data_IF_783921946131
#
_entry.id   IF_783921946131
#
_cell.length_a   1.000
_cell.length_b   1.000
_cell.length_c   1.000
_cell.angle_alpha   90.00
_cell.angle_beta   90.00
_cell.angle_gamma   90.00
#
_symmetry.space_group_name_H-M   'P 1'
#
loop_
_entity.id
_entity.type
_entity.pdbx_description
1 polymer ?
#
# COMPACT_ATOMS: atom_id res chain seq x y z
N UNK A 1 -6.37 -23.03 -8.20
CA UNK A 1 -6.53 -21.86 -9.18
C UNK A 1 -5.80 -21.81 -10.44
N UNK A 2 -6.49 -22.18 -11.39
CA UNK A 2 -5.56 -22.43 -12.65
C UNK A 2 -4.98 -20.97 -13.63
N UNK A 3 -5.02 -19.78 -12.57
CA UNK A 3 -5.08 -18.78 -13.59
C UNK A 3 -3.26 -18.12 -13.53
N UNK A 4 -2.99 -17.76 -15.11
CA UNK A 4 -1.18 -17.30 -14.80
C UNK A 4 -1.14 -15.92 -14.60
N UNK A 5 -0.55 -15.62 -13.37
CA UNK A 5 -0.55 -14.47 -13.07
C UNK A 5 0.93 -13.39 -13.56
N UNK A 6 0.87 -12.40 -13.82
CA UNK A 6 2.25 -11.73 -13.56
C UNK A 6 1.93 -10.71 -13.04
N UNK A 7 3.28 -10.13 -12.08
CA UNK A 7 3.17 -9.11 -11.14
C UNK A 7 4.13 -8.61 -12.14
N UNK A 8 4.11 -7.01 -12.02
CA UNK A 8 4.62 -5.85 -12.56
C UNK A 8 4.79 -4.73 -11.24
N UNK A 9 6.09 -4.73 -10.73
CA UNK A 9 5.86 -3.42 -9.56
C UNK A 9 5.94 -2.14 -10.41
N UNK A 10 4.90 -1.58 -9.87
CA UNK A 10 4.78 0.02 -10.09
C UNK A 10 5.29 1.00 -9.47
N UNK A 11 5.78 0.64 -8.42
CA UNK A 11 6.34 1.96 -7.05
C UNK A 11 7.46 1.16 -6.03
N UNK A 12 8.25 1.09 -5.85
CA UNK A 12 9.15 0.81 -4.48
C UNK A 12 9.26 1.53 -3.43
N UNK A 13 9.61 0.95 -2.18
CA UNK A 13 9.40 1.81 -1.36
C UNK A 13 11.44 2.23 -0.99
N UNK A 14 11.61 3.63 -1.29
CA UNK A 14 13.29 3.90 -0.74
C UNK A 14 13.01 4.43 0.61
N UNK A 15 14.11 3.84 1.24
CA UNK A 15 14.83 4.53 2.74
C UNK A 15 14.55 6.10 2.21
N UNK A 16 14.26 7.18 3.35
CA UNK A 16 15.34 8.90 3.41
C UNK A 16 15.61 9.06 4.54
N UNK A 17 16.83 9.53 4.58
CA UNK A 17 17.65 9.78 5.65
C UNK A 17 17.05 10.65 6.25
N UNK A 18 17.18 10.27 7.57
CA UNK A 18 16.29 11.16 8.58
C UNK A 18 17.46 11.16 10.19
N UNK A 19 17.22 12.11 10.43
CA UNK A 19 18.23 12.66 11.94
C UNK A 19 17.24 12.13 12.87
N UNK A 20 17.87 11.10 14.30
CA UNK A 20 17.20 10.63 15.29
C UNK A 20 17.36 11.85 16.32
N UNK A 21 16.07 12.38 16.61
CA UNK A 21 16.18 13.29 17.94
C UNK A 21 16.57 12.43 19.24
N UNK A 22 17.32 13.21 20.25
CA UNK A 22 17.88 12.66 21.38
C UNK A 22 16.71 11.51 22.13
N UNK A 23 17.48 10.15 22.20
CA UNK A 23 15.81 9.06 22.30
C UNK A 23 15.52 9.74 23.97
N UNK A 24 16.55 9.91 24.69
CA UNK A 24 16.12 10.35 26.10
C UNK A 24 14.97 11.00 26.23
N UNK A 25 14.28 12.28 25.67
CA UNK A 25 13.48 13.01 25.24
C UNK A 25 12.28 12.14 23.90
N UNK A 26 12.24 10.92 24.48
CA UNK A 26 11.35 10.36 23.16
C UNK A 26 10.60 8.90 24.55
N UNK A 27 9.60 8.73 24.83
CA UNK A 27 8.86 7.82 25.37
C UNK A 27 8.32 6.74 24.60
N UNK A 28 7.98 7.00 23.03
CA UNK A 28 7.95 5.63 22.34
C UNK A 28 7.79 6.18 21.08
N UNK A 29 7.32 4.46 20.17
CA UNK A 29 7.70 5.54 18.84
C UNK A 29 5.72 5.28 18.45
N UNK A 30 5.18 5.84 17.34
CA UNK A 30 4.25 6.12 16.46
C UNK A 30 4.21 5.26 15.34
N UNK A 31 3.70 4.22 14.83
CA UNK A 31 4.21 3.25 13.86
C UNK A 31 2.66 3.25 13.07
N UNK A 32 2.53 4.05 12.21
CA UNK A 32 1.55 3.10 10.90
C UNK A 32 1.43 3.05 9.75
N UNK A 33 2.63 1.77 9.51
CA UNK A 33 3.43 1.24 8.55
C UNK A 33 4.38 0.17 8.67
N UNK A 34 4.36 -1.19 8.43
CA UNK A 34 5.51 -1.50 8.39
C UNK A 34 6.28 -0.99 7.92
N UNK A 35 6.42 -0.68 6.71
CA UNK A 35 7.50 0.33 5.89
C UNK A 35 8.05 1.12 6.97
N UNK A 36 8.18 1.82 7.67
CA UNK A 36 8.70 2.73 9.15
C UNK A 36 9.42 1.82 10.14
N UNK A 37 9.39 0.36 9.76
CA UNK A 37 10.22 0.13 10.49
C UNK A 37 11.12 -0.76 9.12
N UNK A 38 10.76 -1.21 8.14
CA UNK A 38 11.71 -2.09 7.26
C UNK A 38 12.69 -1.36 6.82
N UNK A 39 11.89 0.12 6.66
CA UNK A 39 13.16 1.49 5.70
C UNK A 39 13.77 2.03 6.64
N UNK A 40 13.47 1.91 7.93
CA UNK A 40 13.24 2.94 8.84
C UNK A 40 15.28 3.35 9.36
N UNK A 41 16.31 1.96 8.20
CA UNK A 41 17.49 2.27 8.47
C UNK A 41 18.14 2.19 9.86
N UNK A 42 19.46 2.63 10.19
CA UNK A 42 20.30 2.77 11.41
C UNK A 42 20.13 3.32 12.82
N UNK A 43 19.15 4.54 12.15
CA UNK A 43 18.58 5.03 13.40
C UNK A 43 17.47 4.42 13.97
N UNK A 44 16.95 3.39 13.87
CA UNK A 44 16.24 2.74 14.42
C UNK A 44 16.99 1.98 15.76
N UNK A 45 17.83 1.59 15.79
CA UNK A 45 18.86 0.76 16.49
C UNK A 45 18.86 2.11 17.93
N UNK A 46 19.09 2.86 17.64
CA UNK A 46 19.11 3.77 18.88
C UNK A 46 17.98 4.05 19.71
N UNK A 47 16.97 3.49 19.13
CA UNK A 47 15.09 3.68 19.98
C UNK A 47 15.10 2.20 19.96
N UNK A 48 15.77 1.20 19.91
CA UNK A 48 15.53 0.02 20.55
C UNK A 48 14.60 0.01 21.13
N UNK A 49 14.78 0.81 22.61
CA UNK A 49 14.24 0.48 23.71
C UNK A 49 12.97 1.19 23.92
N UNK A 50 12.47 1.43 23.10
CA UNK A 50 11.03 2.02 23.10
C UNK A 50 9.52 1.28 22.76
N UNK A 51 9.00 1.62 23.75
CA UNK A 51 7.45 0.92 23.10
C UNK A 51 7.48 1.03 21.74
N UNK A 52 6.72 0.24 20.83
CA UNK A 52 6.02 0.86 19.80
C UNK A 52 4.41 0.76 19.97
N UNK A 53 4.25 2.02 19.79
CA UNK A 53 2.53 1.87 19.05
C UNK A 53 2.29 1.91 17.62
N UNK A 54 1.41 0.94 17.51
CA UNK A 54 1.03 0.17 15.99
C UNK A 54 -0.11 -0.26 15.38
N UNK A 55 0.28 0.59 14.07
CA UNK A 55 -1.75 0.34 13.61
C UNK A 55 -1.16 -0.94 12.69
N UNK A 56 -2.21 -1.90 13.49
CA UNK A 56 -2.57 -2.96 12.64
C UNK A 56 -1.51 -4.32 12.65
N UNK A 57 -2.16 -5.80 12.66
CA UNK A 57 -0.88 -6.78 13.22
C UNK A 57 0.56 -6.73 12.22
N UNK A 58 0.11 -6.36 10.74
CA UNK A 58 1.34 -6.31 9.96
C UNK A 58 2.58 -5.69 10.29
N UNK A 59 2.24 -4.25 10.89
CA UNK A 59 3.03 -3.24 11.70
C UNK A 59 3.63 -3.68 13.09
N UNK A 60 2.56 -4.41 13.58
CA UNK A 60 2.99 -5.06 15.21
C UNK A 60 3.88 -6.42 14.64
N UNK A 61 3.79 -7.09 13.77
CA UNK A 61 4.88 -8.28 14.00
C UNK A 61 6.18 -7.53 13.17
N UNK A 62 5.91 -6.80 12.30
CA UNK A 62 7.19 -6.05 11.29
C UNK A 62 8.02 -5.49 12.68
N UNK A 63 7.82 -4.71 13.24
CA UNK A 63 8.37 -3.69 14.96
C UNK A 63 8.86 -5.23 15.79
N UNK A 64 7.78 -6.39 16.13
CA UNK A 64 8.34 -6.98 16.96
C UNK A 64 9.59 -8.07 16.41
N UNK A 65 9.61 -8.42 15.07
CA UNK A 65 10.36 -9.22 13.89
C UNK A 65 11.36 -7.84 14.03
N UNK A 66 11.69 -6.94 14.31
CA UNK A 66 12.71 -5.89 14.42
C UNK A 66 13.33 -5.78 16.11
N UNK A 67 12.67 -6.61 16.59
CA UNK A 67 13.51 -6.63 18.03
C UNK A 67 12.86 -5.71 18.59
N UNK A 68 11.69 -5.00 18.21
CA UNK A 68 11.02 -3.69 19.63
C UNK A 68 9.79 -4.76 20.45
N UNK A 69 9.90 -4.00 21.10
CA UNK A 69 8.49 -4.43 22.20
C UNK A 69 7.18 -3.43 21.70
N UNK A 70 6.29 -3.83 21.32
CA UNK A 70 4.88 -3.75 21.19
C UNK A 70 4.10 -3.29 22.46
N UNK A 71 3.73 -2.12 22.70
CA UNK A 71 3.15 -1.57 23.67
C UNK A 71 1.58 -1.56 23.20
N UNK A 72 1.10 -1.35 22.16
CA UNK A 72 -0.09 -1.07 21.53
C UNK A 72 -0.79 -1.77 20.28
N UNK A 73 -1.25 -2.45 19.53
CA UNK A 73 -1.59 -2.93 18.29
C UNK A 73 -3.04 -2.12 18.20
N UNK A 74 -3.53 -1.00 17.21
CA UNK A 74 -5.33 -0.29 17.24
C UNK A 74 -5.54 -1.25 15.38
N UNK A 75 -6.32 -0.58 15.53
CA UNK A 75 -7.34 -1.03 14.09
C UNK A 75 -8.04 0.40 13.19
N UNK A 76 -8.61 0.59 12.44
CA UNK A 76 -8.64 1.74 12.06
C UNK A 76 -8.00 2.93 11.55
N UNK A 77 -6.87 3.17 12.21
CA UNK A 77 -5.87 3.94 11.34
C UNK A 77 -4.74 4.63 12.85
N UNK A 78 -4.16 5.42 12.52
CA UNK A 78 -2.86 5.90 13.34
C UNK A 78 -3.55 6.92 14.35
N UNK A 79 -4.36 7.68 14.33
CA UNK A 79 -5.29 8.53 15.51
C UNK A 79 -5.92 8.04 15.89
N UNK A 80 -6.34 6.40 15.80
CA UNK A 80 -7.25 5.83 16.37
C UNK A 80 -6.16 5.42 17.97
N UNK A 81 -4.81 4.94 17.18
CA UNK A 81 -3.77 4.58 18.05
C UNK A 81 -3.53 5.21 19.50
N UNK A 82 -3.07 7.07 18.78
CA UNK A 82 -2.93 8.04 19.22
C UNK A 82 -4.36 8.46 20.25
N UNK A 83 -5.45 8.22 19.85
CA UNK A 83 -6.22 9.00 20.51
C UNK A 83 -6.45 7.81 22.09
N UNK A 84 -6.28 6.10 21.87
CA UNK A 84 -5.92 5.12 22.81
C UNK A 84 -5.24 5.82 24.06
N UNK A 85 -3.91 7.03 23.75
CA UNK A 85 -3.11 7.03 24.77
C UNK A 85 -3.62 7.55 26.20
N UNK A 86 -3.40 7.13 27.18
CA UNK A 86 -4.34 7.39 27.95
C UNK A 86 -2.89 8.63 29.15
N UNK A 87 -1.97 8.84 29.00
CA UNK A 87 -0.90 8.75 29.65
C UNK A 87 -0.25 9.94 29.01
N UNK A 88 0.04 11.26 29.64
CA UNK A 88 1.17 12.30 28.71
C UNK A 88 2.26 11.69 28.53
N UNK A 89 2.54 12.09 27.11
CA UNK A 89 4.14 11.61 26.71
C UNK A 89 4.58 12.01 25.62
N UNK A 90 6.03 12.26 25.37
CA UNK A 90 6.48 12.63 23.96
C UNK A 90 6.68 11.54 22.66
N UNK A 91 5.74 11.28 22.34
CA UNK A 91 6.53 10.29 20.77
C UNK A 91 7.15 10.32 19.79
N UNK A 92 7.50 9.76 18.76
CA UNK A 92 8.49 10.09 17.79
C UNK A 92 7.35 9.24 16.90
N UNK A 93 7.03 9.99 16.05
CA UNK A 93 6.06 9.29 14.48
C UNK A 93 7.17 9.28 13.22
N UNK A 94 7.13 7.88 12.86
CA UNK A 94 8.29 7.38 12.18
C UNK A 94 7.27 7.09 11.17
N UNK A 95 7.47 8.02 9.61
CA UNK A 95 6.60 8.16 8.93
C UNK A 95 7.07 7.80 7.27
N UNK A 96 6.21 7.81 6.17
CA UNK A 96 7.00 7.65 4.95
C UNK A 96 6.40 9.14 4.67
N UNK A 97 6.72 10.01 3.12
CA UNK A 97 6.96 10.71 2.79
C UNK A 97 5.00 11.14 2.70
N UNK A 98 4.66 10.31 2.25
CA UNK A 98 2.84 10.55 2.02
C UNK A 98 1.90 10.17 3.50
N UNK A 99 1.81 10.44 4.25
CA UNK A 99 1.06 10.27 5.55
C UNK A 99 -0.11 11.05 5.37
N UNK A 100 -1.07 10.59 6.32
CA UNK A 100 -2.48 11.70 7.05
C UNK A 100 -1.68 12.43 8.28
N UNK A 101 -2.38 13.52 8.65
CA UNK A 101 -1.76 14.64 9.78
C UNK A 101 -2.61 13.85 10.67
N UNK A 102 -1.97 14.38 11.76
CA UNK A 102 -2.56 14.09 12.69
C UNK A 102 -2.55 14.92 13.83
N UNK A 103 -3.72 14.80 15.08
CA UNK A 103 -4.00 15.32 16.18
C UNK A 103 -3.44 14.71 17.15
N UNK A 104 -3.03 15.77 17.99
CA UNK A 104 -2.59 14.31 19.10
C UNK A 104 -3.99 14.93 20.62
N UNK A 105 -4.26 14.19 21.50
CA UNK A 105 -5.26 14.56 22.49
C UNK A 105 -4.32 15.15 23.58
N UNK A 106 -5.05 16.09 24.58
CA UNK A 106 -4.29 16.89 25.31
C UNK A 106 -3.06 15.70 26.39
N UNK A 107 -2.17 16.38 26.64
CA UNK A 107 -1.13 15.82 27.26
C UNK A 107 0.01 14.71 26.17
N UNK A 108 -0.52 14.38 25.18
CA UNK A 108 0.21 13.75 24.24
C UNK A 108 1.11 14.65 23.26
N UNK A 109 2.07 14.70 22.82
CA UNK A 109 2.89 15.34 22.08
C UNK A 109 3.95 14.20 21.13
N UNK A 110 3.78 14.82 19.85
CA UNK A 110 5.19 14.14 19.12
C UNK A 110 5.97 14.55 18.55
N UNK A 111 7.15 14.17 17.90
CA UNK A 111 8.06 14.98 16.63
C UNK A 111 7.96 14.17 15.75
N UNK A 112 7.80 14.57 14.69
CA UNK A 112 7.75 13.59 12.95
C UNK A 112 9.20 13.39 12.19
N UNK A 113 9.64 12.53 11.96
CA UNK A 113 10.61 11.98 10.95
C UNK A 113 9.86 11.44 9.36
N UNK A 114 10.55 11.46 8.19
CA UNK A 114 10.49 10.88 7.34
C UNK A 114 11.46 9.65 7.24
N UNK A 115 10.61 8.66 7.13
CA UNK A 115 11.73 7.13 7.01
C UNK A 115 11.93 6.63 5.81
N UNK A 116 11.29 6.68 4.95
CA UNK A 116 10.78 6.15 3.57
C UNK A 116 9.90 6.79 2.91
N UNK A 117 10.04 6.45 1.44
CA UNK A 117 8.67 7.19 0.33
C UNK A 117 8.93 6.41 -0.52
N UNK A 118 7.10 6.23 -1.43
CA UNK A 118 7.12 5.50 -2.15
C UNK A 118 7.48 6.56 -3.59
N UNK A 119 8.24 5.70 -4.30
CA UNK A 119 8.82 6.21 -5.49
C UNK A 119 7.88 5.40 -7.27
N UNK A 120 7.45 5.91 -7.79
CA UNK A 120 6.83 5.33 -8.86
C UNK A 120 8.11 4.75 -9.96
N UNK A 121 7.60 3.50 -10.05
CA UNK A 121 8.12 2.86 -11.19
C UNK A 121 7.81 2.90 -12.55
N UNK A 122 8.16 3.05 -13.83
CA UNK A 122 7.58 3.34 -15.15
C UNK A 122 7.31 1.43 -15.23
N UNK A 123 6.23 1.40 -16.07
CA UNK A 123 5.78 0.40 -16.51
C UNK A 123 6.60 -0.20 -17.44
N UNK A 124 6.72 -1.61 -17.26
CA UNK A 124 7.88 -2.41 -18.43
C UNK A 124 7.22 -2.70 -19.81
N UNK A 125 7.88 -2.45 -21.07
CA UNK A 125 7.05 -2.35 -22.33
C UNK A 125 7.22 -3.56 -22.45
N UNK A 126 7.73 -4.93 -21.79
CA UNK A 126 7.58 -6.36 -21.70
C UNK A 126 6.29 -6.66 -21.03
N UNK A 127 6.06 -5.80 -20.23
CA UNK A 127 3.95 -5.79 -19.80
C UNK A 127 3.22 -5.43 -20.88
N UNK A 128 3.68 -5.44 -22.21
CA UNK A 128 3.26 -5.32 -23.36
C UNK A 128 1.95 -6.75 -24.33
N UNK A 129 2.30 -7.24 -23.18
CA UNK A 129 0.99 -8.19 -23.14
C UNK A 129 -0.19 -7.85 -23.14
N UNK A 130 0.01 -6.73 -22.23
CA UNK A 130 -1.36 -5.54 -22.54
C UNK A 130 -1.94 -4.87 -23.51
N UNK A 131 -0.93 -4.91 -24.61
CA UNK A 131 -1.62 -4.02 -25.84
C UNK A 131 -1.71 -5.82 -26.86
N UNK A 132 -1.77 -6.90 -26.83
CA UNK A 132 -1.55 -7.73 -27.91
C UNK A 132 -2.87 -8.75 -27.17
N UNK A 133 -3.62 -7.77 -26.71
CA UNK A 133 -5.09 -8.67 -26.44
C UNK A 133 -6.10 -8.13 -25.16
N UNK A 134 -7.08 -8.94 -24.86
CA UNK A 134 -7.65 -8.87 -23.20
C UNK A 134 -7.11 -8.58 -22.22
N UNK A 135 -6.89 -8.23 -21.32
CA UNK A 135 -6.21 -8.15 -20.21
C UNK A 135 -6.94 -7.26 -18.65
N UNK A 136 -6.39 -8.53 -17.77
CA UNK A 136 -7.29 -7.83 -16.88
C UNK A 136 -6.53 -7.37 -15.41
N UNK A 137 -6.55 -6.38 -15.15
CA UNK A 137 -5.10 -5.76 -14.24
C UNK A 137 -5.54 -5.53 -13.17
N UNK A 138 -5.54 -6.06 -11.89
CA UNK A 138 -5.87 -5.54 -10.43
C UNK A 138 -5.08 -4.27 -9.67
N UNK A 139 -6.01 -3.63 -9.17
CA UNK A 139 -5.20 -2.53 -8.49
C UNK A 139 -5.60 -2.24 -7.16
N UNK A 140 -4.97 -2.14 -6.35
CA UNK A 140 -5.26 -2.09 -4.48
C UNK A 140 -5.18 -1.03 -4.05
N UNK A 141 -4.40 0.15 -4.62
CA UNK A 141 -4.18 1.33 -4.05
C UNK A 141 -4.77 2.55 -5.14
N UNK A 142 -5.62 3.75 -4.91
CA UNK A 142 -5.79 4.83 -5.95
C UNK A 142 -4.02 5.55 -6.11
N UNK A 143 -2.97 5.56 -5.81
CA UNK A 143 -2.12 6.10 -6.11
C UNK A 143 -1.11 5.59 -7.27
N UNK A 144 -1.33 3.80 -7.04
CA UNK A 144 -1.11 2.65 -8.08
C UNK A 144 -1.84 3.15 -8.98
N UNK A 145 -3.82 2.94 -9.39
CA UNK A 145 -4.38 3.04 -9.95
C UNK A 145 -3.69 4.58 -11.18
N UNK A 146 -3.88 5.49 -10.90
CA UNK A 146 -3.17 6.81 -11.09
C UNK A 146 -2.17 6.48 -12.15
N UNK A 147 -1.01 6.05 -11.62
CA UNK A 147 -0.12 5.69 -11.92
C UNK A 147 0.32 4.95 -13.18
N UNK A 148 -0.86 3.93 -12.84
CA UNK A 148 -1.01 2.80 -13.95
C UNK A 148 -1.18 3.28 -15.10
N UNK A 149 -2.37 4.26 -15.15
CA UNK A 149 -3.40 5.01 -15.96
C UNK A 149 -2.13 6.05 -16.72
N UNK A 150 -1.31 6.26 -16.27
CA UNK A 150 -0.59 7.91 -16.97
C UNK A 150 0.51 6.67 -17.27
N UNK A 151 0.77 5.64 -17.00
CA UNK A 151 1.94 4.99 -18.02
C UNK A 151 1.28 4.25 -19.03
N UNK A 152 -0.10 3.77 -18.85
CA UNK A 152 -0.92 3.29 -19.95
C UNK A 152 -0.58 4.76 -21.45
N UNK A 153 -0.69 5.87 -21.04
CA UNK A 153 -1.02 7.15 -21.70
C UNK A 153 0.49 7.04 -22.44
N UNK A 154 1.33 6.98 -21.35
CA UNK A 154 3.33 7.27 -21.94
C UNK A 154 3.43 6.13 -22.80
N UNK A 155 2.96 5.20 -23.05
CA UNK A 155 3.26 4.22 -23.41
C UNK A 155 2.40 3.68 -24.96
N UNK A 156 1.17 4.74 -24.82
CA UNK A 156 0.23 4.55 -25.76
C UNK A 156 -0.25 3.08 -25.80
N UNK A 157 -0.73 2.46 -24.71
CA UNK A 157 -1.32 1.19 -24.93
C UNK A 157 -3.14 1.63 -25.03
N UNK A 158 -3.36 0.69 -25.55
CA UNK A 158 -5.41 0.78 -25.49
C UNK A 158 -6.14 1.06 -24.58
N UNK A 159 -6.41 1.48 -24.03
CA UNK A 159 -7.46 1.43 -22.34
C UNK A 159 -8.38 0.09 -22.40
N UNK A 160 -9.27 0.65 -23.69
CA UNK A 160 -10.15 0.15 -23.95
C UNK A 160 -9.85 -1.47 -24.24
N UNK A 161 -8.54 -1.97 -24.39
CA UNK A 161 -8.57 -3.65 -23.90
C UNK A 161 -8.46 -3.93 -22.86
N UNK A 162 -8.26 -3.17 -21.65
CA UNK A 162 -7.57 -3.27 -20.58
C UNK A 162 -8.83 -3.61 -19.49
N UNK A 163 -9.30 -4.17 -18.92
CA UNK A 163 -10.50 -4.33 -18.15
C UNK A 163 -9.73 -4.34 -16.33
N UNK A 164 -10.12 -3.28 -15.58
CA UNK A 164 -9.34 -3.08 -14.50
C UNK A 164 -11.06 -3.87 -13.42
N UNK A 165 -9.81 -4.36 -12.68
CA UNK A 165 -10.56 -4.61 -10.96
C UNK A 165 -9.88 -3.79 -10.04
N UNK A 166 -10.66 -3.28 -9.44
CA UNK A 166 -10.31 -2.57 -8.40
C UNK A 166 -10.77 -3.05 -7.15
N UNK A 167 -10.03 -2.87 -6.15
CA UNK A 167 -10.23 -3.02 -4.23
C UNK A 167 -11.01 -2.17 -3.88
N UNK A 168 -11.84 -1.34 -4.47
CA UNK A 168 -12.94 -0.50 -3.83
C UNK A 168 -12.85 0.61 -4.94
N UNK A 169 -13.80 1.30 -4.59
CA UNK A 169 -15.01 2.33 -5.60
C UNK A 169 -13.44 3.78 -5.52
N UNK A 170 -12.89 4.09 -4.73
CA UNK A 170 -11.92 5.13 -4.89
C UNK A 170 -10.59 4.45 -5.76
N UNK A 171 -10.39 3.51 -5.56
CA UNK A 171 -8.97 3.35 -6.44
C UNK A 171 -9.85 2.83 -7.58
N UNK A 172 -11.22 2.85 -8.37
CA UNK A 172 -11.50 2.48 -9.30
C UNK A 172 -12.09 4.13 -10.02
N UNK A 173 -12.19 5.27 -8.83
CA UNK A 173 -12.51 6.42 -9.14
C UNK A 173 -10.79 7.05 -9.90
N UNK A 174 -10.09 6.75 -8.84
CA UNK A 174 -8.61 6.51 -9.72
C UNK A 174 -8.20 6.66 -10.71
N UNK A 175 -8.28 5.53 -11.50
CA UNK A 175 -7.94 4.55 -12.81
C UNK A 175 -8.37 5.72 -13.69
N UNK A 176 -9.48 6.54 -13.78
CA UNK A 176 -10.25 7.30 -14.75
C UNK A 176 -10.99 6.43 -15.91
N UNK A 177 -11.14 7.13 -16.75
CA UNK A 177 -12.18 6.48 -17.75
C UNK A 177 -11.33 6.10 -19.12
N UNK A 178 -12.11 5.11 -19.87
CA UNK A 178 -11.99 4.29 -21.58
C UNK A 178 -10.80 3.65 -20.97
N UNK A 179 -11.20 2.72 -19.94
CA UNK A 179 -10.96 0.87 -19.92
C UNK A 179 -11.80 0.35 -20.60
N UNK A 180 -11.78 -1.37 -21.50
CA UNK A 180 -12.99 -2.04 -21.38
C UNK A 180 -13.96 -2.40 -20.67
N UNK A 181 -13.85 -2.67 -19.25
CA UNK A 181 -14.50 -2.43 -18.11
C UNK A 181 -13.71 -2.09 -16.96
N UNK A 182 -14.68 -1.76 -15.57
CA UNK A 182 -13.82 -1.45 -14.20
C UNK A 182 -14.95 -2.15 -13.70
N UNK A 183 -14.69 -2.89 -12.58
CA UNK A 183 -15.45 -3.71 -12.07
C UNK A 183 -14.15 -3.26 -10.38
N UNK A 184 -15.38 -3.80 -9.18
CA UNK A 184 -15.05 -3.17 -8.22
C UNK A 184 -15.33 -4.33 -7.10
N UNK A 185 -14.33 -4.70 -5.91
CA UNK A 185 -14.45 -5.74 -5.00
C UNK A 185 -16.14 -5.49 -4.44
N UNK A 186 -16.82 -6.08 -3.59
CA UNK A 186 -18.32 -6.14 -3.00
C UNK A 186 -18.00 -5.45 -1.65
N UNK A 187 -16.28 -6.15 -1.13
CA UNK A 187 -15.57 -5.57 0.43
C UNK A 187 -14.39 -5.29 -0.36
N UNK A 188 -13.48 -4.43 0.34
CA UNK A 188 -12.05 -3.99 0.41
C UNK A 188 -11.16 -4.82 1.11
N UNK A 189 -11.60 -6.50 0.70
CA UNK A 189 -11.11 -7.76 1.35
C UNK A 189 -10.08 -8.52 0.46
N UNK A 190 -9.24 -8.68 0.49
CA UNK A 190 -8.45 -9.38 -0.89
C UNK A 190 -8.45 -10.98 -1.10
N UNK A 191 -9.76 -11.73 -0.32
CA UNK A 191 -10.16 -12.79 -0.30
C UNK A 191 -11.55 -12.58 -1.16
N UNK A 192 -12.33 -11.34 -1.10
CA UNK A 192 -13.32 -10.99 -1.85
C UNK A 192 -12.94 -10.50 -3.48
N UNK A 193 -11.27 -9.64 -3.26
CA UNK A 193 -11.24 -9.06 -4.38
C UNK A 193 -10.31 -10.21 -5.77
N UNK A 194 -9.65 -11.02 -4.78
CA UNK A 194 -9.91 -11.98 -5.89
C UNK A 194 -10.64 -13.08 -6.40
N UNK A 195 -11.82 -13.49 -5.53
CA UNK A 195 -13.21 -14.10 -6.28
C UNK A 195 -13.57 -13.06 -7.34
N UNK A 196 -13.43 -11.77 -7.36
CA UNK A 196 -13.81 -10.97 -8.63
C UNK A 196 -13.23 -11.07 -9.53
N UNK A 197 -11.76 -11.34 -9.69
CA UNK A 197 -10.36 -11.37 -10.74
C UNK A 197 -10.68 -13.22 -11.18
N UNK A 198 -10.97 -13.81 -10.53
CA UNK A 198 -11.46 -15.22 -10.78
C UNK A 198 -12.48 -15.38 -11.68
N UNK A 199 -13.86 -14.77 -11.24
CA UNK A 199 -15.14 -14.91 -12.02
C UNK A 199 -14.75 -14.24 -13.23
N UNK A 200 -14.16 -12.96 -13.20
CA UNK A 200 -14.15 -11.79 -14.48
C UNK A 200 -13.04 -13.11 -15.69
N UNK A 201 -12.23 -13.63 -15.09
CA UNK A 201 -11.46 -14.39 -16.01
C UNK A 201 -12.49 -15.64 -16.52
N UNK A 202 -13.10 -16.42 -16.07
CA UNK A 202 -13.53 -17.61 -16.49
C UNK A 202 -15.17 -16.65 -17.26
N UNK A 203 -15.64 -15.53 -17.16
CA UNK A 203 -16.38 -15.00 -17.82
C UNK A 203 -15.61 -14.59 -19.64
N UNK A 204 -14.78 -13.68 -19.57
CA UNK A 204 -13.88 -13.74 -20.56
C UNK A 204 -13.68 -15.14 -21.56
N UNK A 205 -12.91 -16.05 -20.81
CA UNK A 205 -12.70 -17.54 -21.14
C UNK A 205 -14.58 -18.08 -21.51
N UNK A 206 -15.15 -17.80 -21.45
CA UNK A 206 -16.62 -18.34 -21.90
C UNK A 206 -17.29 -17.64 -22.89
N UNK A 207 -16.73 -17.03 -23.69
CA UNK A 207 -17.40 -16.00 -24.50
C UNK A 207 -16.79 -16.78 -25.81
N UNK A 208 -17.54 -17.03 -26.71
CA UNK A 208 -17.47 -18.41 -27.60
C UNK A 208 -16.21 -16.50 -28.71
N UNK A 209 -15.08 -17.54 -29.22
CA UNK A 209 -14.13 -16.49 -30.38
C UNK A 209 -12.78 -16.12 -29.50
N UNK A 210 -12.87 -16.26 -28.17
CA UNK A 210 -11.32 -15.86 -27.66
C UNK A 210 -10.52 -16.87 -28.59
N UNK A 211 -9.66 -16.57 -29.23
CA UNK A 211 -8.62 -17.34 -29.21
C UNK A 211 -7.34 -17.97 -28.43
N UNK A 212 -7.85 -19.15 -28.22
CA UNK A 212 -7.68 -20.22 -27.56
C UNK A 212 -5.57 -20.21 -27.56
N UNK A 213 -4.95 -19.83 -26.69
CA UNK A 213 -3.44 -20.75 -26.77
C UNK A 213 -3.38 -21.40 -26.02
N UNK A 214 -3.04 -22.66 -26.53
CA UNK A 214 -2.56 -24.05 -26.37
C UNK A 214 -1.31 -23.78 -25.68
N UNK A 215 -1.12 -24.41 -24.66
CA UNK A 215 -0.22 -24.99 -23.91
C UNK A 215 1.65 -24.57 -24.50
#
# INVERSE_FOLDING_TARGET
>A
MGLAIAGHALSEIRPVAWDCPDPAGIDGLLVGSANAILHGGENLARLADKPVFAVGEATAAAARAAGFTVAMTGSGGLQGVLDAIARPCHLLRIAGEEHVPLTPPAGVTFAEVIAYRLVPLPLDPAAALLGSGEALVLLHSAATARHFAAECDRLGLPRGTVTLAALGSRIADAAGGGWAGVHVAARPDESTFLQLAFDLCEQARSIPGSPHREP
#
